data_IF_747200081964
#
_entry.id   IF_747200081964
#
_cell.length_a   1.000
_cell.length_b   1.000
_cell.length_c   1.000
_cell.angle_alpha   90.00
_cell.angle_beta   90.00
_cell.angle_gamma   90.00
#
_symmetry.space_group_name_H-M   'P 1'
#
loop_
_entity.id
_entity.type
_entity.pdbx_description
1 polymer ?
#
# COMPACT_ATOMS: atom_id res chain seq x y z
N UNK A 1 26.80 -13.01 5.29
CA UNK A 1 25.59 -13.76 4.75
C UNK A 1 24.58 -12.66 5.06
N UNK A 2 23.90 -12.47 3.96
CA UNK A 2 22.71 -11.39 3.33
C UNK A 2 21.41 -11.94 3.94
N UNK A 3 20.55 -11.91 4.61
CA UNK A 3 19.16 -12.58 5.08
C UNK A 3 18.13 -11.35 4.12
N UNK A 4 17.61 -11.98 3.37
CA UNK A 4 16.44 -11.24 2.95
C UNK A 4 15.32 -10.98 3.72
N UNK A 5 15.01 -10.34 4.86
CA UNK A 5 13.58 -10.02 5.35
C UNK A 5 12.51 -9.64 3.85
N UNK A 6 10.95 -10.05 4.03
CA UNK A 6 9.92 -10.40 3.36
C UNK A 6 9.11 -10.26 4.18
N UNK A 7 8.20 -9.26 4.16
CA UNK A 7 7.02 -9.17 5.11
C UNK A 7 5.85 -8.58 4.57
N UNK A 8 4.90 -9.94 4.65
CA UNK A 8 3.42 -9.75 4.40
C UNK A 8 2.47 -9.96 5.29
N UNK A 9 2.09 -8.64 5.30
CA UNK A 9 0.79 -8.32 6.47
C UNK A 9 1.13 -8.85 8.01
N UNK A 10 2.74 -8.31 8.21
CA UNK A 10 2.55 -8.09 9.81
C UNK A 10 2.91 -9.87 9.95
N UNK A 11 2.79 -10.68 9.10
CA UNK A 11 4.01 -11.74 9.42
C UNK A 11 5.30 -11.36 8.81
N UNK A 12 6.12 -12.13 9.48
CA UNK A 12 7.55 -12.02 9.47
C UNK A 12 7.77 -13.20 9.70
N UNK A 13 8.02 -14.26 8.28
CA UNK A 13 7.82 -15.56 8.40
C UNK A 13 9.70 -15.58 8.47
N UNK A 14 10.19 -16.86 10.13
CA UNK A 14 11.53 -16.95 9.78
C UNK A 14 11.42 -18.51 9.24
N UNK A 15 12.07 -18.82 8.36
CA UNK A 15 12.52 -20.26 8.42
C UNK A 15 13.08 -21.07 8.90
N UNK A 16 12.31 -21.63 10.14
CA UNK A 16 13.25 -22.57 11.08
C UNK A 16 12.50 -23.74 11.23
N UNK A 17 13.21 -25.03 11.40
CA UNK A 17 12.63 -26.44 11.23
C UNK A 17 11.74 -26.57 12.46
N UNK A 18 11.10 -27.47 11.96
CA UNK A 18 10.08 -28.68 12.42
C UNK A 18 10.16 -28.19 14.22
N UNK A 19 8.42 -28.30 14.96
CA UNK A 19 8.83 -28.63 16.68
C UNK A 19 7.79 -27.61 17.52
N UNK A 20 6.17 -27.93 17.36
CA UNK A 20 4.98 -28.20 17.74
C UNK A 20 4.17 -26.48 17.85
N UNK A 21 3.12 -26.34 17.93
CA UNK A 21 2.09 -25.86 17.59
C UNK A 21 1.94 -25.25 19.10
N UNK A 22 1.85 -23.70 18.81
CA UNK A 22 1.21 -22.67 19.87
C UNK A 22 -0.18 -22.01 19.22
N UNK A 23 -1.09 -22.27 19.82
CA UNK A 23 -2.25 -21.81 19.99
C UNK A 23 -2.48 -20.35 19.07
N UNK A 24 -2.18 -19.79 18.24
CA UNK A 24 -2.47 -18.56 17.17
C UNK A 24 -3.80 -17.85 17.90
N UNK A 25 -3.91 -17.08 18.50
CA UNK A 25 -4.84 -15.72 18.46
C UNK A 25 -5.50 -15.63 17.04
N UNK A 26 -6.43 -15.87 15.86
CA UNK A 26 -6.61 -15.33 14.66
C UNK A 26 -7.39 -14.31 14.76
N UNK A 27 -6.41 -12.97 15.13
CA UNK A 27 -6.74 -11.45 14.50
C UNK A 27 -7.47 -11.62 13.17
N UNK A 28 -8.81 -11.42 13.26
CA UNK A 28 -8.89 -11.67 12.00
C UNK A 28 -8.30 -10.41 11.01
N UNK A 29 -8.03 -10.89 9.91
CA UNK A 29 -7.10 -9.58 9.02
C UNK A 29 -8.30 -8.51 8.31
N UNK A 30 -8.18 -7.89 8.95
CA UNK A 30 -9.44 -6.48 8.25
C UNK A 30 -9.51 -6.32 7.30
N UNK A 31 -8.06 -6.58 6.30
CA UNK A 31 -7.86 -5.62 5.50
C UNK A 31 -7.87 -5.99 3.86
N UNK A 32 -9.00 -4.85 3.40
CA UNK A 32 -9.55 -5.78 1.81
C UNK A 32 -8.21 -5.86 0.97
N UNK A 33 -7.00 -5.39 1.06
CA UNK A 33 -5.58 -5.20 -0.02
C UNK A 33 -4.68 -5.81 0.74
N UNK A 34 -3.80 -6.40 -0.12
CA UNK A 34 -2.45 -6.85 -0.02
C UNK A 34 -1.54 -5.77 0.19
N UNK A 35 -0.74 -5.82 1.04
CA UNK A 35 0.37 -4.26 1.54
C UNK A 35 2.13 -5.07 0.92
N UNK A 36 2.41 -4.56 -0.06
CA UNK A 36 3.52 -4.17 -0.88
C UNK A 36 4.81 -4.15 0.11
N UNK A 37 5.79 -4.31 0.69
CA UNK A 37 6.74 -3.70 1.40
C UNK A 37 7.81 -3.64 0.09
N UNK A 38 8.39 -2.20 0.24
CA UNK A 38 9.24 -2.16 -0.66
C UNK A 38 10.74 -2.25 -0.30
N UNK A 39 11.12 -3.13 -0.56
CA UNK A 39 12.60 -3.03 -0.71
C UNK A 39 13.99 -2.22 -1.34
N UNK A 40 13.29 -1.69 -1.91
CA UNK A 40 13.44 -0.16 -2.76
C UNK A 40 13.08 1.31 -2.30
N UNK A 41 13.79 2.00 -1.34
CA UNK A 41 13.33 3.42 -1.27
C UNK A 41 12.24 3.86 -2.66
N UNK A 42 10.90 4.06 -2.71
CA UNK A 42 10.49 4.30 -3.56
C UNK A 42 9.65 5.82 -3.31
N UNK A 43 9.84 6.85 -3.57
CA UNK A 43 9.52 8.24 -3.30
C UNK A 43 8.42 8.84 -4.09
N UNK A 44 7.29 9.64 -3.82
CA UNK A 44 6.46 10.44 -4.43
C UNK A 44 6.53 11.56 -4.30
N UNK A 45 6.23 12.20 -5.00
CA UNK A 45 5.54 13.95 -4.35
C UNK A 45 3.86 13.94 -4.19
N UNK A 46 4.12 14.63 -3.34
CA UNK A 46 2.85 15.44 -2.57
C UNK A 46 2.27 16.51 -2.59
N UNK A 47 1.01 16.94 -2.62
CA UNK A 47 0.59 18.09 -2.53
C UNK A 47 -0.61 18.20 -1.81
N UNK A 48 -1.06 19.47 -1.04
CA UNK A 48 -2.49 19.33 -0.96
C UNK A 48 -3.20 19.55 -2.30
N UNK A 49 -4.44 19.12 -2.62
CA UNK A 49 -5.32 18.83 -3.35
C UNK A 49 -6.15 19.90 -2.88
N UNK A 50 -7.28 19.43 -1.96
CA UNK A 50 -9.08 20.65 -1.89
C UNK A 50 -8.75 20.06 -0.69
N UNK A 51 -9.32 21.40 -0.06
CA UNK A 51 -10.22 21.70 1.06
C UNK A 51 -11.52 21.71 1.12
N UNK A 52 -12.94 20.35 1.62
CA UNK A 52 -14.04 21.05 1.48
C UNK A 52 -14.00 21.05 -0.14
N UNK A 53 -15.07 22.03 -0.46
CA UNK A 53 -14.86 22.19 -2.31
C UNK A 53 -14.01 23.03 -2.69
N UNK A 54 -13.03 23.79 -2.11
CA UNK A 54 -12.44 24.52 -2.27
C UNK A 54 -10.71 23.98 -2.78
N UNK A 55 -10.83 23.78 -4.51
CA UNK A 55 -9.15 23.24 -4.73
C UNK A 55 -8.28 24.92 -4.36
N UNK A 56 -7.18 23.94 -3.90
CA UNK A 56 -5.89 24.65 -3.25
C UNK A 56 -4.82 23.95 -3.58
N UNK A 57 -4.03 24.76 -4.53
CA UNK A 57 -2.92 24.23 -4.70
C UNK A 57 -1.04 24.28 -4.09
N UNK A 58 -1.04 23.60 -3.29
CA UNK A 58 -0.03 23.76 -2.77
C UNK A 58 1.12 23.76 -3.37
N UNK A 59 2.83 23.82 -2.52
CA UNK A 59 3.65 23.66 -2.91
C UNK A 59 4.10 21.89 -2.69
N UNK A 60 4.66 21.01 -3.87
CA UNK A 60 5.42 19.60 -3.66
C UNK A 60 5.87 19.37 -3.00
N UNK A 61 6.04 18.29 -2.02
CA UNK A 61 6.91 18.03 -0.96
C UNK A 61 7.29 16.27 -1.55
N UNK A 62 8.78 15.98 -1.16
CA UNK A 62 8.84 14.88 -1.17
C UNK A 62 8.67 13.91 -0.59
N UNK A 63 7.76 12.34 -0.30
CA UNK A 63 7.50 11.47 0.85
C UNK A 63 8.46 10.23 0.59
N UNK A 64 8.69 9.47 1.50
CA UNK A 64 8.96 8.18 1.44
C UNK A 64 7.74 6.91 1.62
N UNK A 65 8.07 6.37 0.74
CA UNK A 65 6.84 4.69 0.41
C UNK A 65 7.22 3.67 1.11
N UNK A 66 6.91 3.36 2.24
CA UNK A 66 7.26 2.18 2.61
C UNK A 66 6.54 0.73 2.16
N UNK A 67 5.19 0.95 2.33
CA UNK A 67 4.42 0.24 1.31
C UNK A 67 3.01 0.59 0.71
N UNK A 68 3.01 0.17 -0.33
CA UNK A 68 1.84 0.13 -1.30
C UNK A 68 0.60 -0.77 -1.87
N UNK A 69 -0.53 -0.47 -2.16
CA UNK A 69 -1.45 -1.42 -2.19
C UNK A 69 -2.35 -0.59 -3.60
N UNK A 70 -3.56 -1.18 -4.06
CA UNK A 70 -4.60 -1.00 -4.63
C UNK A 70 -5.59 -0.29 -4.34
N UNK A 71 -5.37 -0.49 -2.61
CA UNK A 71 -6.21 0.80 -1.68
C UNK A 71 -5.18 1.73 -1.07
N UNK A 72 -4.51 1.83 -1.16
CA UNK A 72 -3.80 2.82 -0.26
C UNK A 72 -1.90 2.62 -0.12
N UNK A 73 -1.66 3.64 0.46
CA UNK A 73 0.01 3.41 0.50
C UNK A 73 0.29 3.93 2.36
N UNK A 74 1.77 3.24 2.77
CA UNK A 74 1.76 4.40 3.99
C UNK A 74 3.44 4.93 3.45
N UNK A 75 3.39 5.93 3.68
CA UNK A 75 4.24 6.51 3.74
C UNK A 75 4.95 7.47 5.14
N UNK A 76 6.23 8.05 4.86
CA UNK A 76 6.09 8.99 5.81
C UNK A 76 6.86 10.33 5.49
N UNK A 77 7.04 11.60 6.35
CA UNK A 77 7.52 12.72 5.86
C UNK A 77 7.84 13.39 7.43
N UNK A 78 8.57 14.62 7.33
CA UNK A 78 8.96 15.57 8.73
C UNK A 78 8.19 16.32 8.81
N UNK A 79 6.72 16.53 7.59
CA UNK A 79 5.22 17.27 7.93
C UNK A 79 4.48 17.21 8.80
N UNK A 80 4.36 17.54 10.16
CA UNK A 80 2.70 17.67 10.27
C UNK A 80 1.96 17.89 9.66
N UNK A 81 0.91 16.84 9.22
CA UNK A 81 -0.04 16.83 8.55
C UNK A 81 -1.24 16.66 8.93
N UNK A 82 -2.13 17.16 9.12
CA UNK A 82 -3.64 17.17 9.80
C UNK A 82 -4.19 15.60 9.24
N UNK A 83 -4.80 14.75 9.79
CA UNK A 83 -5.41 13.72 9.52
C UNK A 83 -7.59 14.26 9.36
N UNK A 84 -7.50 14.63 8.61
CA UNK A 84 -9.17 14.72 8.68
C UNK A 84 -9.54 14.24 6.55
N UNK A 85 -10.95 13.85 6.91
CA UNK A 85 -11.64 13.35 5.48
C UNK A 85 -12.09 14.75 4.90
N UNK A 86 -12.03 15.47 5.46
CA UNK A 86 -12.47 17.06 4.28
C UNK A 86 -10.96 17.70 3.68
N UNK A 87 -10.50 16.84 3.38
CA UNK A 87 -9.12 17.26 2.60
C UNK A 87 -8.64 16.05 1.63
N UNK A 88 -8.54 16.19 0.52
CA UNK A 88 -7.89 15.72 -0.26
C UNK A 88 -6.17 15.96 -0.45
N UNK A 89 -5.85 15.08 -0.66
CA UNK A 89 -4.34 15.11 -0.90
C UNK A 89 -3.54 14.51 -2.78
N UNK A 90 -2.55 14.92 -3.61
CA UNK A 90 -2.41 13.76 -4.96
C UNK A 90 -1.03 13.50 -4.39
N UNK A 91 -1.00 12.41 -4.83
CA UNK A 91 0.52 11.36 -5.02
C UNK A 91 1.10 11.48 -6.78
N UNK A 92 2.10 11.78 -6.56
CA UNK A 92 2.47 11.67 -7.56
C UNK A 92 3.86 10.68 -7.49
N UNK A 93 3.46 9.44 -8.04
CA UNK A 93 4.17 8.13 -8.12
C UNK A 93 5.03 7.81 -9.05
N UNK A 94 6.33 8.08 -9.12
CA UNK A 94 7.04 7.36 -10.41
C UNK A 94 7.02 5.36 -10.58
N UNK A 95 6.46 5.22 -11.27
CA UNK A 95 6.31 3.57 -11.30
C UNK A 95 7.06 3.11 -12.99
N UNK A 96 8.38 2.84 -12.56
CA UNK A 96 8.94 2.91 -13.99
C UNK A 96 9.43 4.55 -14.98
N UNK A 97 8.72 3.94 -16.38
CA UNK A 97 8.62 5.54 -17.05
C UNK A 97 7.57 5.98 -17.02
N UNK A 98 6.28 5.59 -15.66
CA UNK A 98 5.33 6.14 -15.98
C UNK A 98 5.12 7.43 -14.24
N UNK A 99 4.68 8.41 -14.28
CA UNK A 99 3.83 9.32 -13.36
C UNK A 99 2.66 9.10 -13.90
N UNK A 100 2.21 8.81 -11.99
CA UNK A 100 1.21 8.07 -11.69
C UNK A 100 0.07 9.41 -10.48
N UNK A 101 -0.34 10.21 -10.80
CA UNK A 101 -0.89 11.07 -10.38
C UNK A 101 -2.72 10.29 -9.38
N UNK A 102 -2.38 10.30 -8.29
CA UNK A 102 -3.72 9.63 -7.51
C UNK A 102 -4.25 10.49 -6.39
N UNK A 103 -5.15 10.67 -6.39
CA UNK A 103 -6.04 11.33 -5.36
C UNK A 103 -5.94 10.92 -3.87
N UNK A 104 -5.26 11.01 -2.40
CA UNK A 104 -5.44 10.24 -1.53
C UNK A 104 -6.40 11.00 -0.40
N UNK A 105 -6.63 10.16 0.43
CA UNK A 105 -7.40 10.67 2.26
C UNK A 105 -6.28 9.94 2.86
N UNK A 106 -5.78 10.71 4.17
CA UNK A 106 -5.24 10.30 5.30
C UNK A 106 -6.19 9.85 6.18
N UNK A 107 -5.68 9.18 6.14
CA UNK A 107 -6.69 7.65 7.66
C UNK A 107 -6.41 7.58 8.56
N UNK A 108 -4.97 7.65 9.04
CA UNK A 108 -4.07 7.71 10.34
C UNK A 108 -2.73 8.47 10.22
N UNK A 109 -2.08 8.61 11.62
CA UNK A 109 -0.94 9.00 11.58
C UNK A 109 -0.41 8.43 13.16
N UNK A 110 1.24 8.10 12.88
CA UNK A 110 1.97 7.24 13.58
C UNK A 110 3.42 8.32 14.07
N UNK A 111 3.67 8.49 15.50
CA UNK A 111 5.25 9.24 15.26
C UNK A 111 5.95 8.19 14.85
N UNK A 112 7.24 7.73 14.41
CA UNK A 112 8.34 7.21 14.35
C UNK A 112 9.84 7.92 13.89
N UNK A 113 10.47 7.49 15.06
CA UNK A 113 12.14 7.90 14.66
C UNK A 113 12.32 9.35 14.28
N UNK A 114 11.45 10.28 14.62
CA UNK A 114 11.75 11.63 14.35
C UNK A 114 10.85 12.53 13.34
N UNK A 115 10.12 11.31 12.57
CA UNK A 115 9.26 11.90 11.59
C UNK A 115 7.76 11.15 11.84
N UNK A 116 6.60 11.89 10.47
CA UNK A 116 5.56 10.78 10.78
C UNK A 116 5.35 9.93 9.80
N UNK A 117 4.53 8.85 9.89
CA UNK A 117 4.29 7.83 9.20
C UNK A 117 2.57 7.81 9.13
N UNK A 118 2.52 8.12 7.57
CA UNK A 118 0.67 8.19 7.26
C UNK A 118 0.30 7.30 6.75
N UNK A 119 -0.83 6.60 7.08
CA UNK A 119 -1.83 6.08 6.50
C UNK A 119 -2.46 6.19 5.37
N UNK A 120 -2.81 6.24 4.36
CA UNK A 120 -3.66 6.57 3.23
C UNK A 120 -4.29 5.83 2.36
N UNK A 121 -5.55 6.36 1.69
CA UNK A 121 -6.89 5.46 0.91
C UNK A 121 -6.40 6.43 -0.25
N UNK A 122 -6.77 5.36 -1.46
CA UNK A 122 -6.86 6.15 -3.12
C UNK A 122 -8.18 6.63 -2.87
N UNK A 123 -8.85 7.75 -3.58
CA UNK A 123 -9.78 8.39 -4.18
C UNK A 123 -9.22 8.03 -5.98
N UNK A 124 -10.10 6.67 -6.54
CA UNK A 124 -10.45 6.72 -7.50
C UNK A 124 -11.60 5.92 -8.12
N UNK A 125 -11.93 6.30 -9.41
CA UNK A 125 -12.76 5.75 -10.11
C UNK A 125 -12.74 4.07 -10.67
N UNK A 126 -13.67 3.40 -10.74
CA UNK A 126 -13.47 1.91 -11.49
C UNK A 126 -12.32 1.89 -12.32
N UNK A 127 -12.21 2.97 -13.27
CA UNK A 127 -11.40 2.85 -14.57
C UNK A 127 -9.94 3.41 -14.58
N UNK A 128 -10.00 4.34 -12.90
CA UNK A 128 -8.22 4.58 -12.33
C UNK A 128 -7.93 3.69 -11.45
N UNK A 129 -8.44 3.12 -11.03
CA UNK A 129 -8.28 1.99 -10.26
C UNK A 129 -7.62 0.58 -10.92
N UNK A 130 -8.18 0.37 -11.84
CA UNK A 130 -7.87 -0.62 -13.03
C UNK A 130 -6.74 -0.55 -13.75
N UNK A 131 -6.66 0.99 -14.29
CA UNK A 131 -5.46 1.43 -14.92
C UNK A 131 -3.95 1.10 -13.87
N UNK A 132 -4.50 2.06 -12.66
CA UNK A 132 -3.26 1.53 -11.20
C UNK A 132 -2.50 0.52 -11.28
N UNK A 133 -3.55 -0.44 -10.86
CA UNK A 133 -4.00 -2.07 -10.87
C UNK A 133 -2.75 -2.30 -11.83
N UNK A 134 -3.19 -2.66 -12.84
CA UNK A 134 -2.20 -2.31 -13.96
C UNK A 134 -0.99 -2.21 -14.01
N UNK A 135 -0.71 -0.74 -13.76
CA UNK A 135 0.58 -0.32 -13.72
C UNK A 135 1.28 -0.62 -12.40
N UNK A 136 0.73 -0.68 -11.38
CA UNK A 136 1.51 -1.10 -9.95
C UNK A 136 2.10 -2.88 -9.99
N UNK A 137 1.10 -3.83 -10.79
CA UNK A 137 1.73 -4.99 -11.16
C UNK A 137 2.97 -5.31 -11.96
N UNK A 138 2.88 -4.07 -13.49
CA UNK A 138 3.98 -4.38 -13.72
C UNK A 138 5.28 -3.27 -13.12
N UNK A 139 5.07 -3.08 -12.34
CA UNK A 139 6.54 -2.30 -11.57
C UNK A 139 6.75 -3.03 -10.59
N UNK A 140 5.94 -3.86 -10.03
CA UNK A 140 5.75 -5.16 -8.72
C UNK A 140 6.54 -6.25 -9.50
N UNK A 141 6.50 -6.44 -11.08
CA UNK A 141 6.88 -7.66 -11.68
C UNK A 141 8.45 -7.39 -11.86
N UNK A 142 8.58 -6.27 -12.13
CA UNK A 142 10.25 -5.96 -12.20
C UNK A 142 10.87 -5.41 -11.28
N UNK A 143 10.76 -4.96 -10.00
CA UNK A 143 11.19 -4.77 -8.94
C UNK A 143 11.31 -6.11 -7.83
N UNK A 144 10.19 -7.69 -8.20
CA UNK A 144 10.22 -8.55 -7.61
C UNK A 144 10.81 -9.80 -8.51
N UNK A 145 11.27 -9.55 -9.94
CA UNK A 145 11.72 -10.69 -10.49
C UNK A 145 13.20 -11.02 -9.63
N UNK A 146 13.85 -10.36 -8.54
CA UNK A 146 14.88 -10.40 -7.74
C UNK A 146 13.85 -11.85 -6.59
N UNK A 147 12.77 -12.36 -6.40
CA UNK A 147 12.24 -13.44 -5.49
C UNK A 147 11.04 -13.50 -6.31
N UNK A 148 11.64 -15.17 -6.94
CA UNK A 148 10.48 -16.26 -7.19
C UNK A 148 9.49 -16.34 -6.24
N UNK A 149 9.81 -16.35 -5.34
CA UNK A 149 8.43 -16.93 -4.22
C UNK A 149 7.47 -15.89 -4.21
N UNK A 150 7.99 -14.76 -4.06
CA UNK A 150 6.95 -13.51 -4.13
C UNK A 150 6.06 -13.08 -5.76
N UNK A 151 6.39 -13.35 -6.42
CA UNK A 151 6.13 -13.78 -7.89
C UNK A 151 4.84 -15.02 -7.58
N UNK A 152 5.11 -16.16 -6.86
CA UNK A 152 3.71 -16.92 -6.97
C UNK A 152 2.69 -16.57 -5.78
N UNK A 153 3.06 -16.33 -5.09
CA UNK A 153 2.06 -15.48 -3.69
C UNK A 153 1.58 -14.43 -4.64
N UNK A 154 1.51 -13.60 -5.27
CA UNK A 154 0.95 -12.60 -5.88
C UNK A 154 -0.03 -12.52 -7.46
N UNK A 155 0.59 -13.96 -8.13
CA UNK A 155 -0.07 -14.98 -8.63
C UNK A 155 -1.79 -15.48 -8.45
N UNK A 156 -0.84 -16.39 -7.43
CA UNK A 156 -2.25 -16.61 -6.68
C UNK A 156 -3.42 -16.13 -6.20
N UNK A 157 -3.16 -15.04 -5.59
CA UNK A 157 -3.85 -13.54 -5.55
C UNK A 157 -5.03 -12.87 -6.16
N UNK A 158 -3.76 -12.79 -7.19
CA UNK A 158 -4.66 -12.07 -8.96
C UNK A 158 -5.64 -12.94 -9.02
N UNK A 159 -4.86 -14.42 -9.16
CA UNK A 159 -6.08 -15.27 -10.50
C UNK A 159 -7.01 -15.25 -9.08
N UNK A 160 -7.64 -15.45 -8.17
CA UNK A 160 -9.03 -14.99 -7.23
C UNK A 160 -9.61 -14.44 -6.96
N UNK A 161 -9.53 -13.23 -7.31
CA UNK A 161 -10.03 -12.05 -7.58
C UNK A 161 -11.08 -11.81 -8.60
N UNK A 162 -11.45 -12.76 -9.43
CA UNK A 162 -12.24 -12.55 -10.70
C UNK A 162 -13.85 -12.92 -10.62
N UNK A 163 -14.16 -12.22 -8.97
CA UNK A 163 -15.39 -11.88 -8.35
C UNK A 163 -16.21 -12.79 -7.35
N UNK A 164 -15.52 -14.02 -7.11
CA UNK A 164 -15.98 -14.54 -6.18
C UNK A 164 -16.00 -14.05 -5.03
N UNK A 165 -16.18 -12.90 -4.25
CA UNK A 165 -16.21 -12.83 -3.21
C UNK A 165 -17.35 -11.74 -2.83
N UNK A 166 -18.27 -11.73 -4.09
CA UNK A 166 -19.92 -11.76 -3.86
C UNK A 166 -20.23 -13.42 -3.49
N UNK A 167 -20.25 -14.10 -2.08
CA UNK A 167 -20.95 -14.67 -1.27
C UNK A 167 -19.95 -15.65 -0.62
N UNK A 168 -19.84 -14.71 0.63
CA UNK A 168 -20.04 -15.45 2.04
C UNK A 168 -21.53 -15.34 2.43
N UNK A 169 -22.30 -16.10 2.49
CA UNK A 169 -23.64 -16.19 2.53
C UNK A 169 -23.47 -15.78 4.25
N UNK A 170 -24.14 -15.17 4.68
CA UNK A 170 -24.95 -14.51 5.99
C UNK A 170 -25.89 -15.78 6.61
N UNK A 171 -25.67 -17.07 6.99
CA UNK A 171 -27.04 -17.61 7.56
C UNK A 171 -26.83 -17.45 8.99
N UNK A 172 -28.19 -17.46 9.48
CA UNK A 172 -28.49 -16.86 10.55
C UNK A 172 -27.91 -17.57 11.43
#
# INVERSE_FOLDING_TARGET
MYRTLISIDGYSMYLLGFGDPMEEGMEENRREHLRFRLNVPLYAEFSLWRVREREIRSRKQRVLIHNISVGGCQFSTNLQIPVRDDVEWILNLQLNHNTIKIKAIILHVVPKDGRYAYGVRWVMTGLERQAFQYRLQEYLRLVLVSSKHILSLYKKISDRDDGQFKRLDTTS
#
